data_IF_395120332563
#
_entry.id   IF_395120332563
#
_cell.length_a   1.000
_cell.length_b   1.000
_cell.length_c   1.000
_cell.angle_alpha   90.00
_cell.angle_beta   90.00
_cell.angle_gamma   90.00
#
_symmetry.space_group_name_H-M   'P 1'
#
loop_
_entity.id
_entity.type
_entity.pdbx_description
1 polymer ?
#
# COMPACT_ATOMS: atom_id res chain seq x y z
N UNK A 1 -5.30 -13.28 -8.82
CA UNK A 1 -3.93 -12.57 -8.64
C UNK A 1 -3.10 -13.51 -7.44
N UNK A 2 -2.12 -13.99 -8.10
CA UNK A 2 -1.40 -14.32 -7.53
C UNK A 2 -0.61 -13.41 -6.44
N UNK A 3 0.37 -13.56 -5.75
CA UNK A 3 1.14 -13.01 -4.81
C UNK A 3 2.33 -12.26 -5.26
N UNK A 4 2.69 -12.67 -6.50
CA UNK A 4 4.04 -12.09 -7.16
C UNK A 4 3.48 -11.04 -8.03
N UNK A 5 2.09 -11.50 -8.50
CA UNK A 5 1.30 -9.88 -9.77
C UNK A 5 0.61 -9.08 -8.43
N UNK A 6 0.38 -9.19 -7.07
CA UNK A 6 -0.25 -8.28 -6.37
C UNK A 6 0.66 -7.55 -5.66
N UNK A 7 2.10 -8.39 -5.99
CA UNK A 7 3.15 -7.33 -4.88
C UNK A 7 3.46 -6.65 -6.02
N UNK A 8 4.10 -6.81 -7.10
CA UNK A 8 4.49 -6.11 -8.51
C UNK A 8 3.74 -5.06 -8.23
N UNK A 9 2.25 -5.08 -8.34
CA UNK A 9 1.41 -4.16 -8.55
C UNK A 9 1.38 -3.09 -7.62
N UNK A 10 1.70 -3.65 -6.13
CA UNK A 10 1.65 -2.75 -4.87
C UNK A 10 2.95 -1.98 -5.25
N UNK A 11 4.32 -2.35 -5.41
CA UNK A 11 5.53 -1.93 -5.80
C UNK A 11 5.52 -0.61 -6.74
N UNK A 12 4.74 -0.69 -7.86
CA UNK A 12 4.57 -0.21 -8.92
C UNK A 12 3.52 1.07 -9.04
N UNK A 13 2.56 1.14 -7.76
CA UNK A 13 1.67 2.00 -7.48
C UNK A 13 2.71 2.72 -6.27
N UNK A 14 3.60 2.28 -5.64
CA UNK A 14 4.43 3.08 -4.41
C UNK A 14 5.07 4.29 -4.99
N UNK A 15 4.92 5.58 -4.37
CA UNK A 15 5.40 6.63 -4.86
C UNK A 15 6.62 6.48 -3.58
N UNK A 16 7.78 7.75 -3.81
CA UNK A 16 8.85 8.06 -3.17
C UNK A 16 8.25 8.46 -1.25
N UNK A 17 8.91 8.08 -0.48
CA UNK A 17 8.30 8.25 0.74
C UNK A 17 7.08 7.25 1.10
N UNK A 18 6.83 6.36 0.40
CA UNK A 18 5.16 5.05 0.72
C UNK A 18 6.02 4.60 1.83
N UNK A 19 7.27 3.78 1.46
CA UNK A 19 7.54 2.93 2.38
C UNK A 19 8.02 3.43 3.75
N UNK A 20 8.60 4.35 4.32
CA UNK A 20 8.59 5.37 5.37
C UNK A 20 7.42 5.44 6.03
N UNK A 21 6.40 5.94 5.36
CA UNK A 21 4.80 5.96 5.49
C UNK A 21 4.25 4.47 6.05
N UNK A 22 4.49 3.78 5.18
CA UNK A 22 3.79 2.41 5.66
C UNK A 22 4.46 2.27 7.12
N UNK A 23 5.69 1.81 7.17
CA UNK A 23 6.72 1.72 7.95
C UNK A 23 6.32 2.25 9.40
N UNK A 24 6.16 3.77 9.77
CA UNK A 24 5.35 4.10 10.86
C UNK A 24 4.07 4.12 11.30
N UNK A 25 3.03 3.23 10.07
CA UNK A 25 1.75 2.93 10.09
C UNK A 25 1.65 1.55 10.73
N UNK A 26 2.39 0.42 10.40
CA UNK A 26 2.86 -1.08 10.99
C UNK A 26 3.41 -0.51 12.39
N UNK A 27 4.47 0.30 12.56
CA UNK A 27 4.92 0.03 13.82
C UNK A 27 6.60 -0.74 13.52
N UNK A 28 7.11 -1.08 12.06
CA UNK A 28 8.09 -1.43 12.07
C UNK A 28 9.11 -0.35 11.22
N UNK A 29 10.48 -1.27 11.28
CA UNK A 29 11.37 -0.36 10.65
C UNK A 29 11.05 -0.28 9.27
N UNK A 30 12.05 0.81 8.24
CA UNK A 30 11.32 0.51 6.81
C UNK A 30 12.45 -0.53 6.02
N UNK A 31 13.44 -0.76 6.63
CA UNK A 31 13.92 -2.18 6.38
C UNK A 31 13.18 -3.39 6.22
N UNK A 32 12.11 -3.17 7.73
CA UNK A 32 11.45 -4.36 7.41
C UNK A 32 10.30 -4.46 6.27
N UNK A 33 9.53 -3.09 5.85
CA UNK A 33 8.76 -3.11 4.92
C UNK A 33 9.49 -3.15 3.17
N UNK A 34 11.04 -2.71 3.79
CA UNK A 34 11.38 -3.35 2.47
C UNK A 34 11.52 -4.63 1.80
N UNK A 35 12.21 -5.37 2.77
CA UNK A 35 12.18 -6.73 3.66
C UNK A 35 10.88 -7.53 3.08
N UNK A 36 9.58 -7.35 3.23
CA UNK A 36 8.44 -7.91 3.06
C UNK A 36 7.98 -7.83 1.57
N UNK A 37 8.68 -6.35 0.53
CA UNK A 37 8.01 -6.45 -0.93
C UNK A 37 8.93 -7.29 -1.55
N UNK A 38 10.04 -8.11 -0.99
CA UNK A 38 11.12 -8.83 -1.60
C UNK A 38 11.20 -10.50 -0.91
N UNK A 39 9.84 -10.25 -0.65
CA UNK A 39 9.37 -11.61 -0.25
C UNK A 39 8.65 -12.44 -1.39
N UNK A 40 8.70 -13.81 -1.76
CA UNK A 40 8.34 -14.66 -2.49
C UNK A 40 7.08 -14.87 -1.93
N UNK A 41 6.81 -14.83 -1.23
CA UNK A 41 5.15 -15.35 -0.86
C UNK A 41 5.18 -14.95 0.77
N UNK A 42 4.04 -15.03 0.98
CA UNK A 42 3.61 -14.71 2.72
C UNK A 42 4.01 -15.37 3.49
N UNK A 43 4.24 -16.69 3.46
CA UNK A 43 4.80 -17.83 4.32
C UNK A 43 5.91 -17.52 4.58
N UNK A 44 7.02 -17.17 3.64
CA UNK A 44 8.11 -16.39 4.51
C UNK A 44 8.68 -15.21 5.02
N UNK A 45 7.64 -14.66 5.27
CA UNK A 45 7.62 -13.63 6.20
C UNK A 45 7.60 -13.57 7.44
N UNK A 46 8.21 -13.12 8.11
CA UNK A 46 8.46 -12.71 9.66
C UNK A 46 7.19 -12.17 9.94
N UNK A 47 6.76 -12.10 11.24
CA UNK A 47 5.38 -11.86 11.88
C UNK A 47 5.55 -9.86 11.48
N UNK A 48 6.75 -9.37 11.68
CA UNK A 48 6.80 -7.65 11.38
C UNK A 48 6.84 -7.77 9.97
N UNK A 49 6.96 -8.80 8.93
CA UNK A 49 7.03 -8.48 7.43
C UNK A 49 5.40 -8.63 7.23
N UNK A 50 4.89 -9.44 7.52
CA UNK A 50 3.31 -9.90 7.39
C UNK A 50 2.64 -8.56 7.61
N UNK A 51 2.80 -8.10 9.03
CA UNK A 51 2.26 -6.52 9.22
C UNK A 51 2.56 -5.59 8.73
N UNK A 52 3.76 -5.23 7.96
CA UNK A 52 3.85 -4.50 7.08
C UNK A 52 3.09 -4.90 5.42
N UNK A 53 3.35 -5.92 5.29
CA UNK A 53 2.40 -6.37 3.71
C UNK A 53 1.08 -6.23 4.11
N UNK A 54 0.28 -6.20 5.04
CA UNK A 54 -0.63 -6.09 5.04
C UNK A 54 -1.46 -5.10 5.36
N UNK A 55 -0.23 -4.02 6.11
CA UNK A 55 -0.55 -2.25 5.79
C UNK A 55 -0.31 -1.55 4.38
N UNK A 56 1.11 -1.93 3.88
CA UNK A 56 0.93 -1.42 2.37
C UNK A 56 0.14 -1.89 1.64
N UNK A 57 -0.36 -2.90 1.66
CA UNK A 57 -1.46 -3.54 0.84
C UNK A 57 -2.74 -2.86 0.87
N UNK A 58 -3.49 -2.18 2.22
CA UNK A 58 -4.01 -1.37 2.64
C UNK A 58 -4.27 0.22 2.27
N UNK A 59 -2.63 0.46 2.51
CA UNK A 59 -2.09 1.57 1.89
C UNK A 59 -2.51 2.09 0.54
N UNK A 60 -1.96 1.19 -0.11
CA UNK A 60 -2.21 1.69 -1.57
C UNK A 60 -4.13 1.45 -2.19
N UNK A 61 -4.35 0.42 -1.74
CA UNK A 61 -5.62 0.41 -1.58
C UNK A 61 -6.41 1.38 -1.59
N UNK A 62 -6.36 2.17 -0.83
CA UNK A 62 -7.15 3.31 0.40
C UNK A 62 -6.87 4.15 -0.75
N UNK A 63 -5.39 4.68 -1.36
CA UNK A 63 -4.95 5.22 -1.94
C UNK A 63 -5.79 5.39 -3.66
N UNK A 64 -6.12 4.23 -4.10
CA UNK A 64 -6.73 4.04 -5.62
C UNK A 64 -7.85 4.08 -5.14
N UNK A 65 -9.05 3.91 -4.03
CA UNK A 65 -10.06 4.24 -3.91
C UNK A 65 -10.51 5.57 -3.12
N UNK A 66 -9.46 6.27 -2.82
CA UNK A 66 -9.59 7.60 -1.83
C UNK A 66 -9.46 8.53 -3.33
N UNK A 67 -8.29 7.96 -4.59
CA UNK A 67 -8.82 9.02 -5.27
C UNK A 67 -9.75 9.30 -6.24
N UNK A 68 -10.55 7.93 -6.42
CA UNK A 68 -11.71 7.83 -6.98
C UNK A 68 -12.82 8.26 -6.55
N UNK A 69 -12.56 8.58 -4.82
CA UNK A 69 -13.73 9.03 -3.98
C UNK A 69 -13.65 10.56 -4.20
N UNK A 70 -12.58 11.06 -4.27
CA UNK A 70 -12.37 13.07 -4.61
C UNK A 70 -12.66 13.15 -5.96
N UNK A 71 -12.44 12.50 -7.22
CA UNK A 71 -12.94 12.59 -8.18
C UNK A 71 -14.08 12.53 -8.19
N UNK A 72 -14.96 11.70 -7.58
CA UNK A 72 -16.70 11.97 -7.76
C UNK A 72 -16.99 13.14 -6.78
N UNK A 73 -15.98 13.37 -5.68
CA UNK A 73 -16.49 14.51 -4.65
C UNK A 73 -16.50 15.80 -5.48
N UNK A 74 -15.43 16.10 -5.94
CA UNK A 74 -15.38 17.34 -7.34
C UNK A 74 -16.23 17.76 -8.41
N UNK A 75 -16.65 16.73 -8.63
CA UNK A 75 -17.52 16.69 -10.05
C UNK A 75 -18.94 17.31 -9.13
N UNK A 76 -19.30 16.31 -8.15
CA UNK A 76 -20.61 17.19 -7.58
C UNK A 76 -20.02 18.52 -6.60
N UNK A 77 -19.26 18.69 -6.18
CA UNK A 77 -19.06 20.05 -5.87
C UNK A 77 -19.05 20.92 -6.91
N UNK A 78 -18.42 20.79 -8.06
CA UNK A 78 -18.43 21.70 -10.03
C UNK A 78 -19.86 21.60 -10.46
N UNK A 79 -20.36 20.75 -9.66
CA UNK A 79 -21.94 20.65 -10.54
C UNK A 79 -23.05 21.39 -9.79
N UNK A 80 -22.36 21.87 -8.38
CA UNK A 80 -23.68 22.59 -7.68
C UNK A 80 -23.11 24.17 -7.76
N UNK A 81 -22.37 24.25 -8.39
CA UNK A 81 -21.56 25.43 -8.43
C UNK A 81 -22.00 25.82 -9.83
#
# INVERSE_FOLDING_TARGET
MDFNEQKNQIIGLMKRGDKKTIAKVAGVSTVTVWNSLNKSSVTDMTAAEKKAWVIAVEFINARINGNNRIEKQTSKVAGRL
#
